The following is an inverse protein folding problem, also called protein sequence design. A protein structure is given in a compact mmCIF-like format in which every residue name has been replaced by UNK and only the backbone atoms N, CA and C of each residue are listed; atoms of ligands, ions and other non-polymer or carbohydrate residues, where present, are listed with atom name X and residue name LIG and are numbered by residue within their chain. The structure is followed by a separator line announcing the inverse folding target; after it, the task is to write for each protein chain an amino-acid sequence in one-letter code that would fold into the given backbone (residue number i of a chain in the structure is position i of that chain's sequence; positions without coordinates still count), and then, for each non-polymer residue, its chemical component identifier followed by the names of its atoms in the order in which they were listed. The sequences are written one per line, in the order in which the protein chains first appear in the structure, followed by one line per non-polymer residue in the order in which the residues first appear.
data_IF_588151401330
#
_entry.id   IF_588151401330
#
_cell.length_a   1.000
_cell.length_b   1.000
_cell.length_c   1.000
_cell.angle_alpha   90.00
_cell.angle_beta   90.00
_cell.angle_gamma   90.00
#
_symmetry.space_group_name_H-M   'P 1'
#
loop_
_entity.id
_entity.type
_entity.pdbx_description
1 polymer ?
#
# COMPACT_ATOMS: atom_id res chain seq x y z
N UNK A 1 35.44 -9.99 -5.07
CA UNK A 1 34.84 -10.98 -3.63
C UNK A 1 34.06 -9.84 -3.09
N UNK A 2 34.55 -8.41 -2.52
CA UNK A 2 33.88 -7.78 -1.39
C UNK A 2 32.05 -7.70 -1.65
N UNK A 3 32.08 -7.73 -3.26
CA UNK A 3 30.60 -7.32 -3.41
C UNK A 3 30.27 -8.76 -3.46
N UNK A 4 30.04 -9.51 -3.81
CA UNK A 4 29.47 -10.89 -3.82
C UNK A 4 28.99 -10.76 -2.49
N UNK A 5 29.84 -10.68 -1.14
CA UNK A 5 29.75 -10.69 -0.06
C UNK A 5 28.83 -9.91 0.82
N UNK A 6 29.05 -8.53 0.24
CA UNK A 6 28.00 -7.22 0.37
C UNK A 6 26.35 -7.47 0.74
N UNK A 7 26.29 -8.17 -1.22
CA UNK A 7 24.93 -8.87 -1.74
C UNK A 7 24.31 -10.06 -0.60
N UNK A 8 25.57 -10.77 -0.66
CA UNK A 8 25.23 -11.86 0.12
C UNK A 8 24.90 -11.68 1.59
N UNK A 9 25.58 -11.03 2.46
CA UNK A 9 25.18 -10.21 3.72
C UNK A 9 23.74 -9.54 3.73
N UNK A 10 24.08 -8.64 2.37
CA UNK A 10 22.32 -7.70 2.77
C UNK A 10 20.94 -9.12 2.33
N UNK A 11 21.18 -10.42 1.40
CA UNK A 11 20.43 -10.85 0.90
C UNK A 11 19.96 -11.96 2.28
N UNK A 12 21.18 -11.88 3.44
CA UNK A 12 20.66 -12.70 4.69
C UNK A 12 19.92 -11.75 5.39
N UNK A 13 20.87 -10.37 5.83
CA UNK A 13 19.84 -10.06 7.01
C UNK A 13 18.21 -9.76 6.57
N UNK A 14 17.98 -9.15 4.90
CA UNK A 14 16.74 -9.13 4.20
C UNK A 14 15.84 -10.60 4.49
N UNK A 15 16.70 -11.67 4.35
CA UNK A 15 15.81 -13.37 4.97
C UNK A 15 15.86 -13.09 6.00
N UNK A 16 16.52 -13.01 7.13
CA UNK A 16 16.39 -12.97 8.71
C UNK A 16 15.07 -12.12 9.15
N UNK A 17 15.14 -10.73 8.60
CA UNK A 17 14.26 -9.78 8.44
C UNK A 17 12.76 -10.53 8.07
N UNK A 18 13.31 -11.26 6.78
CA UNK A 18 11.71 -11.64 6.31
C UNK A 18 11.02 -12.81 6.76
N UNK A 19 12.19 -13.68 7.80
CA UNK A 19 12.10 -14.59 8.42
C UNK A 19 11.29 -14.79 9.66
N UNK A 20 12.02 -13.47 10.35
CA UNK A 20 11.60 -12.73 11.72
C UNK A 20 9.74 -12.65 11.29
N UNK A 21 9.95 -11.12 10.10
CA UNK A 21 8.46 -11.06 10.13
C UNK A 21 7.64 -11.97 9.41
N UNK A 22 7.78 -13.66 8.84
CA UNK A 22 7.25 -14.76 8.82
C UNK A 22 6.64 -15.14 10.00
N UNK A 23 7.51 -15.75 10.91
CA UNK A 23 7.13 -15.65 12.13
C UNK A 23 6.18 -14.75 13.08
N UNK A 24 6.09 -12.93 12.46
CA UNK A 24 4.79 -12.22 12.83
C UNK A 24 4.12 -12.08 11.77
N UNK A 25 3.78 -12.59 10.81
CA UNK A 25 2.70 -12.87 9.74
C UNK A 25 1.27 -13.34 10.55
N UNK A 26 0.63 -12.37 10.66
CA UNK A 26 -0.50 -12.36 11.57
C UNK A 26 -1.53 -12.25 10.31
N UNK A 27 -2.89 -13.30 10.14
CA UNK A 27 -3.60 -13.52 9.02
C UNK A 27 -3.70 -11.91 8.27
N UNK A 28 -3.95 -11.03 9.57
CA UNK A 28 -4.50 -9.65 8.47
C UNK A 28 -3.17 -8.95 8.02
N UNK A 29 -1.69 -9.67 7.68
CA UNK A 29 -0.81 -8.92 7.17
C UNK A 29 -0.79 -10.00 5.51
N UNK A 30 -1.20 -11.13 5.55
CA UNK A 30 -1.76 -12.07 4.33
C UNK A 30 -2.81 -11.22 3.98
N UNK A 31 -3.73 -11.31 4.66
CA UNK A 31 -5.16 -10.16 4.10
C UNK A 31 -4.22 -9.51 3.01
N UNK A 32 -3.69 -8.06 3.53
CA UNK A 32 -2.93 -7.15 3.45
C UNK A 32 -2.34 -7.29 2.18
N UNK A 33 -1.38 -8.27 2.14
CA UNK A 33 -0.38 -8.55 1.09
C UNK A 33 -1.35 -8.81 -0.43
N UNK A 34 -2.55 -9.99 -0.38
CA UNK A 34 -3.43 -10.02 -1.35
C UNK A 34 -4.32 -8.66 -1.31
N UNK A 35 -4.58 -7.74 -0.48
CA UNK A 35 -5.22 -6.48 -1.21
C UNK A 35 -4.17 -5.80 -2.41
N UNK A 36 -3.17 -5.59 -1.35
CA UNK A 36 -2.04 -5.10 -2.91
C UNK A 36 -1.73 -5.77 -3.94
N UNK A 37 -1.35 -7.19 -4.14
CA UNK A 37 -1.65 -7.44 -5.32
C UNK A 37 -2.92 -7.63 -6.27
N UNK A 38 -4.03 -7.63 -5.35
CA UNK A 38 -5.19 -7.73 -6.08
C UNK A 38 -5.62 -5.35 -7.20
N UNK A 39 -5.02 -4.97 -6.31
CA UNK A 39 -5.24 -3.64 -6.50
C UNK A 39 -4.02 -3.19 -7.40
N UNK A 40 -2.88 -4.25 -7.66
CA UNK A 40 -2.03 -3.10 -8.67
C UNK A 40 -2.62 -4.48 -9.84
N UNK A 41 -2.88 -5.58 -9.94
CA UNK A 41 -3.88 -5.82 -10.83
C UNK A 41 -4.93 -5.06 -11.90
N UNK A 42 -6.01 -4.58 -10.71
CA UNK A 42 -6.79 -3.97 -10.95
C UNK A 42 -6.23 -2.61 -11.29
N UNK A 43 -5.48 -2.13 -11.03
CA UNK A 43 -5.16 -0.56 -11.49
C UNK A 43 -4.34 -0.37 -12.37
N UNK A 44 -3.92 -1.90 -12.98
CA UNK A 44 -3.11 -2.03 -14.63
C UNK A 44 -4.55 -2.04 -15.71
N UNK A 45 -5.49 -3.05 -15.04
CA UNK A 45 -6.85 -2.99 -15.97
C UNK A 45 -7.85 -1.90 -15.96
N UNK A 46 -7.32 -1.03 -15.69
CA UNK A 46 -8.35 0.35 -15.01
C UNK A 46 -7.87 1.41 -16.09
N UNK A 47 -6.41 1.24 -16.23
CA UNK A 47 -5.87 1.93 -16.98
C UNK A 47 -5.84 1.46 -18.66
N UNK A 48 -5.62 0.31 -18.82
CA UNK A 48 -6.12 -0.05 -20.14
C UNK A 48 -7.82 0.05 -20.10
N UNK A 49 -8.88 0.21 -19.80
CA UNK A 49 -9.86 0.49 -19.59
C UNK A 49 -10.14 1.72 -20.18
N UNK A 50 -9.32 2.47 -19.50
CA UNK A 50 -9.38 4.04 -20.15
C UNK A 50 -8.75 4.48 -20.95
N UNK A 51 -7.86 3.62 -22.12
CA UNK A 51 -7.35 3.74 -23.03
C UNK A 51 -5.94 4.96 -22.89
N UNK A 52 -6.10 5.20 -21.72
CA UNK A 52 -4.53 6.22 -20.72
C UNK A 52 -3.53 5.55 -21.69
N UNK A 53 -2.30 6.10 -22.20
CA UNK A 53 -1.26 5.32 -22.47
C UNK A 53 -0.73 4.79 -20.89
N UNK A 54 -0.07 3.75 -20.62
CA UNK A 54 0.20 2.71 -19.68
C UNK A 54 1.71 3.49 -19.65
N UNK A 55 1.88 4.39 -18.07
CA UNK A 55 3.40 4.91 -18.39
C UNK A 55 3.85 3.64 -16.86
N UNK A 56 5.27 2.76 -17.59
CA UNK A 56 5.34 2.39 -16.52
C UNK A 56 6.35 2.62 -15.38
N UNK A 57 6.49 3.93 -15.38
CA UNK A 57 7.36 4.58 -14.00
C UNK A 57 6.33 5.03 -13.79
N UNK A 58 5.50 5.47 -13.88
CA UNK A 58 4.35 5.64 -12.84
C UNK A 58 3.45 4.16 -11.94
N UNK A 59 3.51 3.52 -12.89
CA UNK A 59 2.86 2.06 -12.51
C UNK A 59 3.96 1.33 -11.19
N UNK A 60 5.49 1.51 -11.64
CA UNK A 60 6.47 0.88 -10.78
C UNK A 60 6.75 1.51 -9.86
N UNK A 61 6.45 3.16 -10.10
CA UNK A 61 6.38 4.45 -8.38
C UNK A 61 5.30 4.30 -7.76
N UNK A 62 3.68 3.10 -7.99
CA UNK A 62 3.23 2.95 -7.34
C UNK A 62 2.68 1.95 -6.60
N UNK A 63 3.61 0.77 -7.61
CA UNK A 63 4.22 -0.37 -7.12
C UNK A 63 5.33 -0.36 -5.52
N UNK A 64 6.36 0.46 -6.09
CA UNK A 64 7.25 0.72 -4.91
C UNK A 64 6.76 1.34 -3.87
N UNK A 65 5.71 2.74 -3.98
CA UNK A 65 5.19 2.88 -2.81
C UNK A 65 4.71 1.77 -1.66
N UNK A 66 3.80 1.05 -2.82
CA UNK A 66 3.12 -0.15 -1.82
C UNK A 66 3.83 -1.24 -1.17
N UNK A 67 5.15 -1.42 -1.52
CA UNK A 67 6.15 -1.86 -0.95
C UNK A 67 6.79 -1.89 0.50
N UNK A 68 6.73 -0.27 0.06
CA UNK A 68 7.17 0.38 1.52
C UNK A 68 6.07 0.03 2.52
N UNK A 69 4.41 -0.37 2.42
CA UNK A 69 4.13 -0.38 3.85
C UNK A 69 4.70 -2.30 4.53
N UNK A 70 5.36 -2.61 4.19
CA UNK A 70 6.19 -3.81 4.85
C UNK A 70 7.05 -2.77 6.00
N UNK A 71 8.03 -1.58 6.15
CA UNK A 71 8.06 -1.06 6.65
C UNK A 71 7.74 -0.15 8.47
N UNK A 72 6.29 0.17 7.12
CA UNK A 72 5.39 0.73 8.11
C UNK A 72 4.49 0.02 9.32
N UNK A 73 4.72 -1.38 8.63
CA UNK A 73 4.15 -2.62 9.82
C UNK A 73 5.26 -2.47 10.80
N UNK A 74 6.13 -2.88 10.22
CA UNK A 74 7.64 -3.30 11.33
C UNK A 74 7.90 -1.74 12.30
N UNK A 75 7.28 -0.62 11.90
CA UNK A 75 7.89 0.00 12.55
C UNK A 75 6.01 0.13 13.71
N UNK A 76 4.81 -0.02 13.42
CA UNK A 76 4.13 -0.35 14.47
C UNK A 76 4.61 -1.29 15.25
N UNK A 77 4.90 -2.77 14.78
CA UNK A 77 5.22 -3.68 15.76
C UNK A 77 6.44 -3.03 16.64
N UNK A 78 7.39 -2.40 16.19
CA UNK A 78 8.42 -2.17 17.29
C UNK A 78 8.01 -0.63 18.24
N UNK A 79 6.68 0.14 17.59
CA UNK A 79 6.05 0.59 18.52
C UNK A 79 5.24 -0.36 19.36
N UNK A 80 4.51 -1.67 19.18
CA UNK A 80 4.32 -2.11 20.24
C UNK A 80 5.40 -2.56 21.15
N UNK A 81 6.79 -3.05 21.03
CA UNK A 81 7.89 -3.70 21.50
C UNK A 81 8.36 -2.59 22.50
N UNK A 82 8.17 -1.02 22.21
CA UNK A 82 8.98 0.00 23.16
C UNK A 82 7.96 0.04 24.34
N UNK A 83 6.61 -0.04 24.31
CA UNK A 83 5.27 0.19 24.85
C UNK A 83 5.41 -0.84 26.03
N UNK A 84 5.55 -1.88 25.59
CA UNK A 84 5.69 -3.25 26.36
C UNK A 84 6.99 -3.40 27.49
N UNK A 85 7.97 -2.85 26.37
CA UNK A 85 9.42 -2.83 27.28
C UNK A 85 9.38 -1.92 28.00
N UNK A 86 8.43 -0.73 28.38
CA UNK A 86 8.35 0.07 29.31
C UNK A 86 7.83 -0.07 30.63
N UNK A 87 6.34 -0.65 29.67
CA UNK A 87 5.39 -1.22 30.86
C UNK A 87 6.02 -1.94 31.98
N UNK A 88 6.99 -3.12 31.44
CA UNK A 88 7.16 -4.25 32.17
C UNK A 88 8.54 -3.62 33.12
N UNK A 89 9.25 -2.50 32.99
CA UNK A 89 9.90 -1.93 33.71
C UNK A 89 9.28 -1.09 34.92
N UNK A 90 7.86 -0.49 34.74
CA UNK A 90 6.97 -0.46 35.55
C UNK A 90 6.26 -1.37 36.61
N UNK A 91 6.69 -2.77 36.07
CA UNK A 91 6.03 -3.87 37.09
C UNK A 91 4.48 -3.99 36.39
N UNK A 92 4.21 -2.90 35.38
CA UNK A 92 2.24 -3.18 34.83
C UNK A 92 2.66 -4.19 33.72
N UNK A 93 1.49 -5.21 34.03
CA UNK A 93 1.60 -6.35 32.89
C UNK A 93 0.34 -5.57 31.72
N UNK A 94 0.78 -5.51 30.60
CA UNK A 94 -0.08 -5.84 29.38
C UNK A 94 -0.52 -6.70 28.55
N UNK A 95 -1.76 -7.06 28.89
CA UNK A 95 -2.20 -8.29 28.39
C UNK A 95 -2.53 -8.64 27.02
N UNK A 96 -2.65 -6.93 26.04
CA UNK A 96 -2.06 -6.59 24.49
C UNK A 96 -1.02 -6.94 24.27
N UNK A 97 -0.41 -7.97 22.88
CA UNK A 97 0.73 -7.58 23.18
C UNK A 97 1.22 -6.59 21.15
N UNK A 98 -0.06 -6.65 20.67
CA UNK A 98 0.22 -5.81 19.15
C UNK A 98 -0.44 -4.57 18.72
N UNK A 99 -1.03 -3.77 19.61
CA UNK A 99 -2.32 -2.66 19.71
C UNK A 99 -1.96 -2.04 18.68
N UNK A 100 -0.46 -1.63 18.17
CA UNK A 100 -0.36 -0.35 17.22
C UNK A 100 -0.03 -1.00 15.99
N UNK A 101 0.48 -2.47 16.07
CA UNK A 101 0.85 -3.31 14.80
C UNK A 101 -0.12 -4.06 14.28
N UNK A 102 -1.51 -4.31 14.89
CA UNK A 102 -2.78 -4.61 14.52
C UNK A 102 -3.22 -2.84 14.03
N UNK A 103 -3.52 -1.79 14.87
CA UNK A 103 -3.92 -0.83 13.97
C UNK A 103 -3.53 0.04 13.07
N UNK A 104 -2.34 -0.35 12.60
CA UNK A 104 -1.38 0.21 11.52
C UNK A 104 -1.90 -0.83 10.21
N UNK A 105 -1.57 -1.78 10.56
CA UNK A 105 -2.37 -3.53 9.70
C UNK A 105 -3.64 -2.81 8.98
N UNK A 106 -4.70 -2.75 10.20
CA UNK A 106 -5.85 -2.54 9.55
C UNK A 106 -6.34 -1.01 8.80
N UNK A 107 -5.32 0.41 9.26
CA UNK A 107 -5.37 1.15 8.29
C UNK A 107 -4.60 1.01 7.12
N UNK A 108 -4.06 0.55 6.62
CA UNK A 108 -3.25 0.11 5.47
C UNK A 108 -4.36 -0.87 4.77
N UNK A 109 -4.94 -1.80 5.23
CA UNK A 109 -5.93 -3.22 4.74
C UNK A 109 -6.91 -1.76 3.93
N UNK A 110 -7.40 -0.81 4.73
CA UNK A 110 -8.69 0.29 4.76
C UNK A 110 -8.12 0.98 3.25
N UNK A 111 -6.68 1.76 3.43
CA UNK A 111 -6.15 2.18 2.01
C UNK A 111 -6.24 1.21 1.07
N UNK A 112 -5.66 -0.07 1.12
CA UNK A 112 -6.10 -0.48 -0.57
C UNK A 112 -6.81 -0.95 -0.54
N UNK A 113 -8.24 -1.32 0.25
CA UNK A 113 -9.59 -1.24 -0.27
C UNK A 113 -10.48 -0.03 -0.74
N UNK A 114 -9.97 0.89 -0.70
CA UNK A 114 -10.39 2.38 -1.36
C UNK A 114 -9.68 1.99 -2.40
N UNK A 115 -8.84 2.31 -2.71
CA UNK A 115 -7.97 2.10 -4.24
C UNK A 115 -8.27 1.04 -4.98
N UNK A 116 -8.63 0.08 -4.30
CA UNK A 116 -9.52 -1.27 -5.20
C UNK A 116 -11.04 -0.84 -5.39
N UNK A 117 -11.73 0.15 -4.68
CA UNK A 117 -13.15 0.55 -4.50
C UNK A 117 -12.85 1.57 -6.13
N UNK A 118 -11.74 2.54 -6.13
CA UNK A 118 -11.49 3.20 -7.22
C UNK A 118 -11.33 2.28 -9.09
N UNK A 119 -10.31 1.63 -8.75
CA UNK A 119 -10.18 0.84 -9.90
C UNK A 119 -11.47 0.34 -10.63
N UNK A 120 -12.01 -0.52 -9.26
CA UNK A 120 -13.54 -1.10 -10.07
C UNK A 120 -14.53 -0.35 -10.40
N UNK A 121 -14.76 1.08 -10.38
CA UNK A 121 -15.51 1.75 -10.31
C UNK A 121 -14.75 2.16 -12.22
N UNK A 122 -13.66 2.62 -12.14
CA UNK A 122 -12.82 3.06 -13.20
C UNK A 122 -12.80 1.95 -14.77
N UNK A 123 -13.15 0.47 -14.04
CA UNK A 123 -12.85 -0.43 -15.05
C UNK A 123 -14.63 -0.70 -15.32
N UNK A 124 -15.94 0.19 -14.72
CA UNK A 124 -16.80 0.05 -15.27
C UNK A 124 -18.04 -0.93 -14.20
N UNK A 125 -17.37 -1.07 -12.85
CA UNK A 125 -18.13 -1.46 -12.04
C UNK A 125 -19.67 -0.57 -11.80
N UNK A 126 -20.80 -0.70 -11.73
CA UNK A 126 -21.95 -0.06 -11.41
C UNK A 126 -21.69 -0.07 -10.18
N UNK A 127 -21.12 1.55 -9.50
CA UNK A 127 -21.64 2.23 -8.38
C UNK A 127 -22.74 3.19 -8.27
N UNK A 128 -22.75 4.20 -6.96
CA UNK A 128 -23.91 4.67 -6.85
C UNK A 128 -23.02 6.24 -6.90
N UNK A 129 -23.32 7.11 -7.54
CA UNK A 129 -22.91 8.53 -8.19
C UNK A 129 -21.91 9.23 -6.91
N UNK A 130 -22.58 9.09 -5.94
CA UNK A 130 -22.03 10.01 -5.01
C UNK A 130 -20.75 9.16 -4.00
N UNK A 131 -21.18 8.23 -4.25
CA UNK A 131 -19.70 6.91 -4.35
C UNK A 131 -18.53 7.67 -5.23
N UNK A 132 -18.89 7.48 -6.80
CA UNK A 132 -17.99 7.71 -7.47
C UNK A 132 -17.47 9.51 -7.07
N UNK A 133 -18.25 9.98 -6.92
CA UNK A 133 -17.57 11.52 -6.17
C UNK A 133 -16.92 11.65 -4.82
N UNK A 134 -16.95 10.49 -4.13
CA UNK A 134 -16.17 10.58 -3.18
C UNK A 134 -14.39 10.62 -3.58
N UNK A 135 -14.43 9.53 -4.62
CA UNK A 135 -13.05 9.07 -5.15
C UNK A 135 -13.10 10.34 -5.96
N UNK A 136 -13.38 11.33 -6.49
CA UNK A 136 -13.19 12.44 -7.31
C UNK A 136 -13.17 11.83 -8.61
N UNK A 137 -14.14 11.41 -9.13
CA UNK A 137 -14.43 10.25 -10.98
C UNK A 137 -15.79 11.30 -10.98
N UNK A 138 -15.14 11.45 -12.33
CA UNK A 138 -16.48 12.56 -13.20
C UNK A 138 -16.66 11.62 -14.61
N UNK A 139 -17.79 11.93 -14.82
CA UNK A 139 -18.39 10.90 -16.15
C UNK A 139 -17.59 11.45 -17.57
N UNK A 140 -17.41 10.91 -18.32
CA UNK A 140 -16.81 11.62 -19.51
C UNK A 140 -18.29 11.78 -20.32
N UNK A 141 -18.51 12.03 -21.67
CA UNK A 141 -18.73 12.22 -23.02
C UNK A 141 -19.69 11.22 -23.22
N UNK A 142 -19.49 9.96 -22.96
CA UNK A 142 -19.31 8.52 -23.09
C UNK A 142 -20.51 7.92 -21.74
N UNK A 143 -20.48 8.59 -20.68
CA UNK A 143 -21.35 8.36 -19.73
C UNK A 143 -20.03 7.26 -19.04
N UNK A 144 -18.72 7.15 -19.03
CA UNK A 144 -17.95 6.67 -18.42
C UNK A 144 -17.09 7.60 -17.62
N UNK A 145 -16.94 6.69 -16.06
CA UNK A 145 -15.81 7.51 -14.95
C UNK A 145 -14.43 7.15 -15.37
N UNK A 146 -14.15 8.70 -15.53
CA UNK A 146 -12.77 8.97 -15.58
C UNK A 146 -12.07 9.63 -14.47
N UNK A 147 -10.86 9.95 -13.76
CA UNK A 147 -9.90 10.46 -12.90
C UNK A 147 -9.94 12.22 -13.82
N UNK A 148 -10.47 13.26 -13.30
CA UNK A 148 -9.94 14.64 -13.20
C UNK A 148 -8.66 14.68 -13.49
N UNK A 149 -8.53 15.46 -14.82
CA UNK A 149 -6.97 15.38 -14.99
C UNK A 149 -6.31 16.25 -14.12
N UNK A 150 -5.16 16.10 -13.29
CA UNK A 150 -4.60 17.28 -12.39
C UNK A 150 -4.16 18.21 -14.04
N UNK A 151 -4.98 19.32 -13.57
CA UNK A 151 -4.52 21.03 -14.14
C UNK A 151 -2.99 21.08 -14.16
N UNK A 152 -2.32 20.85 -15.42
CA UNK A 152 -0.62 20.57 -15.98
C UNK A 152 0.08 21.13 -14.83
N UNK A 153 0.97 20.35 -14.38
CA UNK A 153 2.62 20.48 -14.27
C UNK A 153 3.23 21.43 -15.45
N UNK A 154 2.48 22.58 -15.45
CA UNK A 154 2.78 23.84 -16.42
C UNK A 154 4.21 24.05 -15.99
N UNK A 155 5.13 23.67 -15.84
CA UNK A 155 6.36 23.95 -15.66
C UNK A 155 7.29 23.58 -16.77
N UNK A 156 6.88 24.16 -18.22
CA UNK A 156 7.48 24.18 -19.22
C UNK A 156 8.56 25.13 -18.72
N UNK A 157 9.99 24.74 -18.87
CA UNK A 157 11.39 25.81 -19.30
C UNK A 157 11.06 27.06 -19.52
N UNK A 158 11.48 27.29 -18.47
CA UNK A 158 12.28 28.86 -17.94
C UNK A 158 13.66 28.80 -17.57
N UNK A 159 14.70 29.25 -18.25
CA UNK A 159 15.92 29.35 -18.08
C UNK A 159 16.78 28.62 -17.28
#
# INVERSE_FOLDING_TARGET
MKESIATKSFLGVMAGVFGYLVGCINEMVIILALLVIMDYILGIAAVFMQGKQFDGNLALKGAFKKALYAFVIVLGYLGDYLIIYMAEGFGIIIPVKAILGIAVTLYLIGTEGFSICKNLILVGVPVPEWFAKFFGLVKDQAGKFVTIPEEGDNNENIE
#
